data_IF_117640507294
#
_entry.id   IF_117640507294
#
_cell.length_a   1.000
_cell.length_b   1.000
_cell.length_c   1.000
_cell.angle_alpha   90.00
_cell.angle_beta   90.00
_cell.angle_gamma   90.00
#
_symmetry.space_group_name_H-M   'P 1'
#
loop_
_entity.id
_entity.type
_entity.pdbx_description
1 polymer ?
#
# COMPACT_ATOMS: atom_id res chain seq x y z
N UNK A 1 -9.71 -19.25 -15.87
CA UNK A 1 -10.41 -18.88 -15.02
C UNK A 1 -8.91 -18.51 -13.40
N UNK A 2 -9.39 -17.48 -13.46
CA UNK A 2 -8.25 -17.07 -11.85
C UNK A 2 -9.23 -17.38 -10.62
N UNK A 3 -8.82 -18.46 -10.10
CA UNK A 3 -8.90 -18.33 -8.57
C UNK A 3 -8.33 -17.61 -7.44
N UNK A 4 -9.11 -17.35 -6.90
CA UNK A 4 -8.68 -16.93 -5.50
C UNK A 4 -9.56 -15.68 -4.97
N UNK A 5 -10.33 -16.10 -3.76
CA UNK A 5 -10.44 -16.73 -2.59
C UNK A 5 -9.34 -16.22 -1.87
N UNK A 6 -9.15 -14.75 -1.70
CA UNK A 6 -9.25 -14.08 -0.33
C UNK A 6 -9.79 -12.63 -0.71
N UNK A 7 -11.45 -12.46 0.74
CA UNK A 7 -11.85 -11.48 0.45
C UNK A 7 -10.90 -10.09 1.20
N UNK A 8 -10.77 -9.04 0.61
CA UNK A 8 -10.43 -7.97 1.17
C UNK A 8 -11.47 -7.87 1.78
N UNK A 9 -11.03 -7.40 3.21
CA UNK A 9 -11.61 -6.49 4.00
C UNK A 9 -12.07 -5.10 3.86
N UNK A 10 -11.02 -4.40 3.90
CA UNK A 10 -10.89 -2.88 3.74
C UNK A 10 -11.08 -2.69 2.02
N UNK A 11 -10.62 -2.95 1.02
CA UNK A 11 -10.84 -3.02 -0.12
C UNK A 11 -12.31 -2.63 -0.70
N UNK A 12 -12.79 -1.52 -1.50
CA UNK A 12 -14.01 -1.47 -1.71
C UNK A 12 -15.27 -0.99 -0.51
N UNK A 13 -15.06 -0.98 0.39
CA UNK A 13 -15.40 -0.50 2.00
C UNK A 13 -15.23 0.46 2.64
N UNK A 14 -16.00 1.19 3.68
CA UNK A 14 -15.70 2.20 4.17
C UNK A 14 -14.99 1.95 5.09
N UNK A 15 -13.38 2.52 5.16
CA UNK A 15 -12.72 2.25 6.63
C UNK A 15 -11.98 3.07 7.22
N UNK A 16 -12.01 2.87 8.56
CA UNK A 16 -11.11 3.83 9.42
C UNK A 16 -10.03 3.92 9.16
N UNK A 17 -9.35 5.08 9.85
CA UNK A 17 -8.04 5.42 9.57
C UNK A 17 -6.97 4.85 10.95
N UNK A 18 -6.31 3.57 11.02
CA UNK A 18 -5.67 2.91 11.71
C UNK A 18 -5.06 4.18 12.71
N UNK A 19 -5.00 3.63 14.39
CA UNK A 19 -4.54 4.64 15.00
C UNK A 19 -2.64 4.74 15.16
N UNK A 20 -2.40 3.88 14.02
CA UNK A 20 -0.61 4.27 14.15
C UNK A 20 -0.21 2.99 12.79
N UNK A 21 0.92 3.18 12.42
CA UNK A 21 1.07 2.75 11.30
C UNK A 21 1.63 1.14 11.06
N UNK A 22 2.18 0.81 12.52
CA UNK A 22 2.44 -0.91 12.97
C UNK A 22 0.49 -1.57 13.69
N UNK A 23 -0.42 -0.71 13.32
CA UNK A 23 -1.82 -1.48 13.29
C UNK A 23 -2.48 -1.18 12.31
N UNK A 24 -2.04 -0.42 10.64
CA UNK A 24 -2.16 -0.47 9.47
C UNK A 24 -2.11 -2.06 9.20
N UNK A 25 -2.64 -2.54 8.33
CA UNK A 25 -3.15 -3.82 7.68
C UNK A 25 -2.96 -3.30 6.49
N UNK A 26 -2.12 -4.18 5.76
CA UNK A 26 -1.61 -4.36 4.14
C UNK A 26 -2.63 -5.26 3.41
N UNK A 27 -3.62 -4.82 2.67
CA UNK A 27 -4.22 -6.10 1.73
C UNK A 27 -3.91 -6.24 0.14
N UNK A 28 -3.98 -7.09 -0.10
CA UNK A 28 -3.04 -7.87 -1.41
C UNK A 28 -4.39 -8.45 -2.42
N UNK A 29 -4.28 -8.05 -3.91
CA UNK A 29 -4.81 -8.77 -4.28
C UNK A 29 -3.93 -9.48 -5.63
N UNK A 30 -4.85 -11.07 -6.21
CA UNK A 30 -4.01 -11.93 -6.77
C UNK A 30 -3.88 -10.89 -8.11
N UNK A 31 -2.04 -11.38 -8.61
CA UNK A 31 -1.51 -10.71 -9.87
C UNK A 31 -2.46 -11.22 -11.41
N UNK A 32 -3.17 -10.12 -11.98
CA UNK A 32 -4.08 -10.40 -12.90
C UNK A 32 -3.23 -11.19 -14.12
N UNK A 33 -2.32 -11.03 -14.42
CA UNK A 33 -1.09 -10.95 -15.31
C UNK A 33 0.44 -12.09 -15.10
N UNK A 34 0.35 -13.09 -14.66
CA UNK A 34 1.30 -13.73 -13.64
C UNK A 34 2.60 -14.46 -14.61
N UNK A 35 1.96 -14.45 -15.81
CA UNK A 35 3.24 -14.96 -17.48
C UNK A 35 3.75 -13.93 -17.46
N UNK A 36 3.57 -12.70 -17.44
CA UNK A 36 4.16 -11.52 -17.90
C UNK A 36 5.20 -10.57 -16.51
N UNK A 37 6.24 -10.38 -16.40
CA UNK A 37 6.58 -9.40 -15.93
C UNK A 37 6.54 -8.21 -16.15
N UNK A 38 5.71 -6.98 -15.55
CA UNK A 38 5.01 -6.02 -15.33
C UNK A 38 5.99 -4.56 -14.14
N UNK A 39 5.54 -3.53 -14.37
CA UNK A 39 6.16 -2.97 -13.17
C UNK A 39 4.88 -1.96 -12.76
N UNK A 40 4.66 -2.21 -11.66
CA UNK A 40 3.50 -2.01 -10.62
C UNK A 40 4.41 -0.78 -9.96
N UNK A 41 3.77 0.97 -10.27
CA UNK A 41 4.24 2.23 -9.73
C UNK A 41 3.37 2.76 -8.89
N UNK A 42 3.43 3.31 -7.77
CA UNK A 42 2.68 3.76 -6.89
C UNK A 42 3.76 5.50 -6.84
N UNK A 43 2.78 6.37 -6.64
CA UNK A 43 3.59 7.38 -6.61
C UNK A 43 2.78 8.06 -5.66
N UNK A 44 3.29 8.38 -4.35
CA UNK A 44 2.42 9.12 -3.48
C UNK A 44 3.16 9.97 -2.72
N UNK A 45 2.68 11.27 -3.38
CA UNK A 45 2.94 12.76 -3.02
C UNK A 45 3.02 13.35 -1.86
N UNK A 46 2.00 12.42 -0.75
CA UNK A 46 1.41 13.10 0.41
C UNK A 46 1.79 12.38 1.24
N UNK A 47 2.98 11.73 1.62
CA UNK A 47 3.54 11.24 2.38
C UNK A 47 3.79 11.91 3.49
N UNK A 48 3.74 12.01 4.52
CA UNK A 48 4.49 12.31 6.15
C UNK A 48 4.58 12.05 7.09
N UNK A 49 5.53 12.01 8.55
CA UNK A 49 6.09 11.43 9.05
C UNK A 49 6.34 11.96 10.04
N UNK A 50 6.44 12.03 11.51
CA UNK A 50 7.27 12.67 12.98
C UNK A 50 8.71 12.49 12.77
N UNK A 51 9.68 13.29 12.69
CA UNK A 51 10.67 13.00 12.90
C UNK A 51 11.01 12.77 14.27
N UNK A 52 11.72 11.44 14.58
CA UNK A 52 12.25 11.05 16.03
C UNK A 52 13.12 11.89 17.07
N UNK A 53 13.37 12.51 16.47
CA UNK A 53 14.30 13.49 17.62
C UNK A 53 13.50 14.80 17.77
N UNK A 54 13.26 15.88 16.64
CA UNK A 54 12.25 16.58 17.14
C UNK A 54 11.01 16.80 17.36
N UNK A 55 10.25 15.47 16.53
CA UNK A 55 8.51 15.54 16.58
C UNK A 55 8.38 16.49 15.61
N UNK A 56 9.01 17.17 14.79
CA UNK A 56 8.36 18.02 13.77
C UNK A 56 8.00 17.22 12.34
N UNK A 57 6.83 17.47 11.55
CA UNK A 57 6.84 16.91 10.84
C UNK A 57 7.29 16.73 9.30
N UNK A 58 7.76 15.67 8.50
CA UNK A 58 8.32 15.48 7.84
C UNK A 58 7.49 15.12 6.42
N UNK A 59 7.83 15.88 5.34
CA UNK A 59 7.48 15.45 4.10
C UNK A 59 8.48 14.84 3.14
N UNK A 60 7.42 13.91 2.15
CA UNK A 60 8.65 13.74 0.74
C UNK A 60 7.30 13.09 0.01
N UNK A 61 7.85 12.61 -1.37
CA UNK A 61 7.25 12.24 -2.47
C UNK A 61 7.73 10.93 -2.71
N UNK A 62 7.06 9.90 -1.90
CA UNK A 62 7.51 8.32 -2.10
C UNK A 62 6.94 7.73 -3.88
N UNK A 63 8.44 6.86 -4.29
CA UNK A 63 7.46 6.45 -5.95
C UNK A 63 8.60 5.09 -5.22
N UNK A 64 7.57 4.04 -5.76
CA UNK A 64 7.55 2.55 -4.97
C UNK A 64 7.22 1.51 -6.87
N UNK A 65 8.62 1.29 -6.89
CA UNK A 65 7.79 0.40 -7.96
C UNK A 65 8.97 -1.29 -7.45
N UNK A 66 7.31 -2.06 -7.94
CA UNK A 66 8.00 -3.80 -7.98
C UNK A 66 7.17 -4.34 -9.20
N UNK A 67 7.88 -5.65 -9.54
CA UNK A 67 7.55 -6.15 -10.07
C UNK A 67 6.60 -7.50 -9.18
N UNK A 68 4.76 -7.63 -9.50
CA UNK A 68 4.07 -8.57 -8.74
C UNK A 68 4.40 -10.22 -9.10
N UNK A 69 4.80 -10.72 -8.37
CA UNK A 69 4.67 -12.31 -8.85
C UNK A 69 3.76 -13.00 -9.21
#
# INVERSE_FOLDING_TARGET
>A
MATNDKQTEQLGSQTALPASPDAAKLERVANPHPDTDYVARFTCPEFTSLCPVTGQPDFAHLVIDYIPD
#
